data_IF_333655995777
#
_entry.id   IF_333655995777
#
_cell.length_a   1.000
_cell.length_b   1.000
_cell.length_c   1.000
_cell.angle_alpha   90.00
_cell.angle_beta   90.00
_cell.angle_gamma   90.00
#
_symmetry.space_group_name_H-M   'P 1'
#
loop_
_entity.id
_entity.type
_entity.pdbx_description
1 polymer ?
#
# COMPACT_ATOMS: atom_id res chain seq x y z
N UNK A 1 -53.92 -55.61 -28.52
CA UNK A 1 -54.73 -54.40 -27.65
C UNK A 1 -53.40 -54.05 -27.02
N UNK A 2 -53.25 -52.45 -27.19
CA UNK A 2 -52.13 -51.67 -26.79
C UNK A 2 -50.58 -51.75 -27.52
N UNK A 3 -50.78 -50.86 -28.56
CA UNK A 3 -50.41 -49.46 -29.68
C UNK A 3 -48.58 -49.76 -29.03
N UNK A 4 -48.14 -49.62 -30.04
CA UNK A 4 -46.53 -49.24 -30.29
C UNK A 4 -46.22 -48.07 -30.21
N UNK A 5 -45.10 -47.65 -29.97
CA UNK A 5 -44.40 -46.53 -30.15
C UNK A 5 -44.01 -45.93 -31.31
N UNK A 6 -44.55 -44.67 -31.66
CA UNK A 6 -43.61 -43.92 -32.60
C UNK A 6 -43.53 -42.57 -32.56
N UNK A 7 -42.21 -42.11 -33.05
CA UNK A 7 -41.59 -41.46 -33.92
C UNK A 7 -41.49 -39.92 -33.40
N UNK A 8 -40.42 -39.41 -33.03
CA UNK A 8 -39.91 -38.18 -33.48
C UNK A 8 -40.71 -37.04 -33.76
N UNK A 9 -40.36 -35.87 -32.83
CA UNK A 9 -40.89 -34.78 -33.64
C UNK A 9 -40.09 -33.64 -32.69
N UNK A 10 -39.34 -33.27 -33.50
CA UNK A 10 -38.39 -31.73 -33.31
C UNK A 10 -39.42 -30.52 -33.12
N UNK A 11 -39.49 -30.21 -32.22
CA UNK A 11 -39.59 -28.40 -32.07
C UNK A 11 -38.79 -27.37 -32.05
N UNK A 12 -38.09 -26.47 -32.59
CA UNK A 12 -37.59 -25.45 -32.43
C UNK A 12 -38.74 -24.75 -31.82
N UNK A 13 -37.99 -23.67 -30.89
CA UNK A 13 -38.62 -22.72 -30.20
C UNK A 13 -37.61 -21.23 -30.01
N UNK A 14 -38.27 -20.10 -30.52
CA UNK A 14 -37.13 -18.69 -30.71
C UNK A 14 -36.91 -18.49 -29.19
N UNK A 15 -36.19 -17.63 -28.79
CA UNK A 15 -35.49 -16.88 -28.22
C UNK A 15 -36.19 -15.35 -27.61
N UNK A 16 -35.44 -15.26 -26.30
CA UNK A 16 -34.26 -14.44 -25.80
C UNK A 16 -34.61 -14.34 -24.40
N UNK A 17 -33.61 -13.80 -23.06
CA UNK A 17 -34.07 -12.65 -22.33
C UNK A 17 -32.67 -12.89 -20.93
N UNK A 18 -31.48 -12.29 -20.99
CA UNK A 18 -31.08 -11.69 -19.84
C UNK A 18 -30.16 -12.72 -18.94
N UNK A 19 -29.05 -12.89 -18.96
CA UNK A 19 -28.05 -13.18 -18.03
C UNK A 19 -26.94 -12.31 -18.37
N UNK A 20 -26.48 -11.35 -17.62
CA UNK A 20 -25.76 -10.37 -18.15
C UNK A 20 -25.69 -8.80 -17.18
N UNK A 21 -25.91 -9.08 -15.50
CA UNK A 21 -25.61 -7.60 -15.22
C UNK A 21 -24.56 -8.08 -14.08
N UNK A 22 -24.13 -7.57 -13.46
CA UNK A 22 -23.32 -7.34 -12.18
C UNK A 22 -21.80 -7.84 -12.05
N UNK A 23 -21.00 -8.18 -13.54
CA UNK A 23 -19.77 -8.32 -13.10
C UNK A 23 -19.00 -7.61 -14.30
N UNK A 24 -18.28 -6.39 -14.42
CA UNK A 24 -17.36 -5.80 -15.21
C UNK A 24 -18.17 -4.35 -15.10
N UNK A 25 -17.69 -3.34 -14.40
CA UNK A 25 -17.46 -1.87 -15.12
C UNK A 25 -17.01 -1.16 -14.19
N UNK A 26 -15.16 -1.24 -14.17
CA UNK A 26 -14.82 -0.50 -13.91
C UNK A 26 -13.39 0.05 -14.62
N UNK A 27 -14.16 0.19 -16.04
CA UNK A 27 -12.85 0.50 -17.64
C UNK A 27 -13.91 1.14 -18.33
N UNK A 28 -13.49 2.35 -18.81
CA UNK A 28 -12.87 3.12 -20.09
C UNK A 28 -13.06 4.29 -19.69
N UNK A 29 -11.89 5.58 -20.16
CA UNK A 29 -11.88 6.61 -20.85
C UNK A 29 -12.61 7.43 -22.19
N UNK A 30 -12.20 8.85 -21.67
CA UNK A 30 -13.07 9.39 -22.71
C UNK A 30 -11.63 10.25 -23.55
N UNK A 31 -11.46 9.31 -24.61
CA UNK A 31 -10.84 10.12 -25.45
C UNK A 31 -11.05 10.54 -26.72
N UNK A 32 -11.02 11.86 -27.05
CA UNK A 32 -11.66 12.66 -28.41
C UNK A 32 -10.35 13.70 -28.99
N UNK A 33 -10.05 13.82 -29.69
CA UNK A 33 -10.12 13.74 -31.31
C UNK A 33 -9.63 13.42 -32.29
N UNK A 34 -9.98 13.20 -33.58
CA UNK A 34 -9.61 13.75 -34.38
C UNK A 34 -8.19 13.45 -34.99
N UNK A 35 -7.75 12.79 -36.40
CA UNK A 35 -6.81 12.73 -37.29
C UNK A 35 -7.38 13.98 -38.21
N UNK A 36 -6.47 14.73 -38.68
CA UNK A 36 -6.30 15.54 -39.85
C UNK A 36 -5.07 16.52 -40.55
N UNK A 37 -4.37 16.33 -41.44
CA UNK A 37 -2.93 16.15 -41.64
C UNK A 37 -1.74 16.89 -41.42
N UNK A 38 -0.42 16.50 -42.30
CA UNK A 38 0.83 17.00 -41.67
C UNK A 38 0.51 18.57 -42.12
N UNK A 39 0.93 19.72 -41.62
CA UNK A 39 1.75 20.96 -41.59
C UNK A 39 3.01 20.90 -40.84
N UNK A 40 3.66 21.60 -41.48
CA UNK A 40 5.39 22.00 -41.51
C UNK A 40 6.17 22.65 -40.47
N UNK A 41 6.79 22.29 -39.63
CA UNK A 41 7.19 23.06 -38.47
C UNK A 41 8.26 23.98 -39.26
N UNK A 42 8.82 25.36 -39.22
CA UNK A 42 9.66 25.41 -39.29
C UNK A 42 11.32 25.51 -38.23
N UNK A 43 12.12 25.47 -39.42
CA UNK A 43 13.74 25.00 -38.53
C UNK A 43 14.41 25.98 -37.34
N UNK A 44 14.56 24.98 -36.70
CA UNK A 44 15.25 25.42 -34.84
C UNK A 44 16.65 26.09 -35.47
N UNK A 45 16.58 27.36 -35.11
CA UNK A 45 18.15 28.15 -35.04
C UNK A 45 18.90 27.86 -34.17
N UNK A 46 20.19 27.58 -34.56
CA UNK A 46 21.45 27.03 -33.99
C UNK A 46 22.09 28.04 -32.83
N UNK A 47 21.88 27.61 -32.07
CA UNK A 47 22.57 28.70 -30.81
C UNK A 47 24.20 27.72 -30.44
N UNK A 48 25.26 28.64 -30.79
CA UNK A 48 26.20 28.10 -30.78
C UNK A 48 27.34 28.10 -29.11
N UNK A 49 27.61 26.92 -28.92
CA UNK A 49 28.48 26.52 -27.84
C UNK A 49 29.73 27.83 -27.46
N UNK A 50 29.90 28.07 -26.31
CA UNK A 50 31.17 28.88 -25.63
C UNK A 50 32.03 28.09 -25.77
N UNK A 51 33.55 28.57 -26.23
CA UNK A 51 34.70 27.81 -25.78
C UNK A 51 35.48 27.44 -24.76
N UNK A 52 35.93 26.35 -24.54
CA UNK A 52 36.56 25.86 -23.59
C UNK A 52 37.73 26.49 -23.22
N UNK A 53 38.44 26.91 -22.18
CA UNK A 53 39.56 27.44 -22.15
C UNK A 53 40.26 26.43 -20.84
N UNK A 54 41.68 25.49 -21.57
CA UNK A 54 42.31 24.75 -20.88
C UNK A 54 43.40 25.79 -19.48
N UNK A 55 43.23 24.37 -18.58
CA UNK A 55 43.84 24.77 -17.39
C UNK A 55 44.90 23.30 -17.34
N UNK A 56 46.14 23.35 -17.01
CA UNK A 56 47.03 22.45 -17.18
C UNK A 56 47.01 21.13 -16.30
N UNK A 57 47.35 20.04 -16.36
CA UNK A 57 47.52 19.13 -16.50
C UNK A 57 48.24 18.68 -14.63
N UNK A 58 47.62 18.60 -13.43
CA UNK A 58 48.83 18.24 -12.41
C UNK A 58 48.80 16.38 -12.37
N UNK A 59 49.44 16.10 -12.68
CA UNK A 59 50.41 14.58 -12.44
C UNK A 59 49.05 13.61 -11.46
N UNK A 60 48.38 12.52 -11.87
CA UNK A 60 47.78 12.02 -11.51
C UNK A 60 48.95 10.81 -10.38
N UNK A 61 49.36 10.68 -9.25
CA UNK A 61 49.99 9.59 -8.59
C UNK A 61 48.99 8.35 -9.24
N UNK A 62 49.86 7.65 -9.81
CA UNK A 62 49.69 6.40 -10.10
C UNK A 62 48.43 5.39 -8.95
N UNK A 63 47.46 4.84 -9.25
CA UNK A 63 46.80 3.85 -8.41
C UNK A 63 47.67 2.68 -7.85
N UNK A 64 47.54 2.24 -6.58
CA UNK A 64 48.33 0.73 -6.41
C UNK A 64 46.68 0.18 -7.05
N UNK A 65 47.53 -1.27 -8.20
CA UNK A 65 46.08 -1.85 -8.21
C UNK A 65 46.04 -3.50 -7.44
N UNK A 66 45.72 -2.66 -6.37
CA UNK A 66 45.93 -4.13 -5.17
C UNK A 66 44.67 -3.69 -4.95
N UNK A 67 44.15 -5.20 -4.89
CA UNK A 67 42.69 -5.36 -4.32
C UNK A 67 42.40 -5.04 -3.20
N UNK A 68 41.09 -3.87 -2.78
CA UNK A 68 40.79 -3.73 -2.06
C UNK A 68 40.61 -5.26 -0.79
N UNK A 69 41.00 -5.26 0.11
CA UNK A 69 40.98 -5.94 1.23
C UNK A 69 39.18 -6.41 1.61
N UNK A 70 38.34 -7.24 1.28
CA UNK A 70 37.91 -7.83 1.82
C UNK A 70 37.24 -7.40 3.36
N UNK A 71 36.24 -6.74 3.52
CA UNK A 71 36.16 -6.19 4.85
C UNK A 71 35.19 -7.43 5.68
N UNK A 72 36.00 -7.86 7.03
CA UNK A 72 35.53 -8.65 7.86
C UNK A 72 34.60 -8.17 8.53
N UNK A 73 33.18 -8.62 8.70
CA UNK A 73 32.43 -8.42 9.69
C UNK A 73 32.31 -9.28 10.66
N UNK A 74 31.23 -9.47 11.59
CA UNK A 74 31.23 -9.54 13.10
C UNK A 74 30.01 -10.65 12.68
N UNK A 75 29.31 -10.87 11.54
CA UNK A 75 28.24 -11.66 11.69
C UNK A 75 28.79 -12.97 11.50
N UNK A 76 27.75 -13.91 11.42
CA UNK A 76 27.95 -15.39 11.41
C UNK A 76 28.39 -16.00 9.64
N UNK A 77 27.62 -15.06 8.63
CA UNK A 77 27.62 -15.06 7.23
C UNK A 77 29.27 -14.40 6.88
N UNK A 78 29.73 -13.36 7.78
CA UNK A 78 30.56 -12.18 7.23
C UNK A 78 31.85 -12.96 6.81
N UNK A 79 31.65 -14.50 7.16
CA UNK A 79 32.94 -15.09 6.54
C UNK A 79 33.03 -16.13 5.56
N UNK A 80 32.08 -16.00 5.02
CA UNK A 80 31.40 -16.65 3.63
C UNK A 80 31.78 -15.96 2.83
N UNK A 81 32.30 -16.62 1.42
CA UNK A 81 32.29 -15.51 0.58
C UNK A 81 30.78 -15.40 -0.12
N UNK A 82 30.63 -13.79 -0.61
CA UNK A 82 29.19 -13.42 -0.73
C UNK A 82 28.18 -14.27 -1.47
N UNK A 83 28.78 -14.96 -2.65
CA UNK A 83 28.64 -15.87 -3.69
C UNK A 83 27.98 -17.31 -2.99
N UNK A 84 28.56 -17.81 -2.19
CA UNK A 84 28.29 -18.58 -1.41
C UNK A 84 27.39 -19.16 0.19
N UNK A 85 26.54 -18.21 0.30
CA UNK A 85 25.35 -17.29 0.83
C UNK A 85 24.29 -17.20 -0.16
N UNK A 86 24.24 -17.15 -1.67
CA UNK A 86 23.04 -17.50 -2.37
C UNK A 86 22.25 -18.73 -1.74
N UNK A 87 21.06 -18.26 -1.37
CA UNK A 87 20.30 -19.71 -1.13
C UNK A 87 20.23 -20.02 0.44
N UNK A 88 20.89 -19.41 1.15
CA UNK A 88 21.22 -20.05 2.60
C UNK A 88 20.57 -20.32 3.34
N UNK A 89 19.41 -19.66 3.56
CA UNK A 89 18.39 -19.62 4.17
C UNK A 89 17.40 -20.80 3.74
N UNK A 90 16.50 -20.95 3.99
CA UNK A 90 14.92 -22.14 3.88
C UNK A 90 13.34 -21.39 4.01
N UNK A 91 13.55 -20.35 4.98
CA UNK A 91 12.43 -19.57 5.11
C UNK A 91 12.60 -18.63 5.74
N UNK A 92 11.81 -17.62 6.14
CA UNK A 92 12.03 -15.93 6.71
C UNK A 92 12.36 -16.07 7.97
N UNK A 93 12.93 -15.30 8.23
CA UNK A 93 13.71 -15.27 9.60
C UNK A 93 12.18 -14.80 10.16
N UNK A 94 12.30 -15.58 12.27
CA UNK A 94 10.51 -14.88 12.79
C UNK A 94 10.95 -13.84 13.25
N UNK A 95 9.88 -13.01 13.47
CA UNK A 95 9.87 -11.67 14.17
C UNK A 95 10.52 -11.35 15.04
N UNK A 96 11.43 -10.54 15.31
CA UNK A 96 12.01 -10.45 16.52
C UNK A 96 12.64 -9.11 16.94
N UNK A 97 12.05 -7.53 16.26
CA UNK A 97 12.20 -6.26 16.42
C UNK A 97 10.94 -6.11 16.72
N UNK A 98 10.58 -4.97 17.71
CA UNK A 98 9.68 -4.14 17.82
C UNK A 98 9.12 -3.17 17.08
N UNK A 99 8.34 -3.07 16.56
CA UNK A 99 7.99 -2.43 15.25
C UNK A 99 7.54 -0.98 15.73
N UNK A 100 7.28 -0.86 17.05
CA UNK A 100 7.05 1.09 17.76
C UNK A 100 8.58 1.08 17.80
N UNK A 101 9.74 0.62 17.66
CA UNK A 101 11.07 1.59 17.55
C UNK A 101 11.21 2.12 16.48
N UNK A 102 12.69 2.99 16.75
CA UNK A 102 13.21 3.20 15.32
C UNK A 102 14.31 2.57 15.18
N UNK A 103 14.23 2.31 14.11
CA UNK A 103 16.06 1.41 13.57
C UNK A 103 16.51 1.92 12.40
N UNK A 104 17.94 2.26 12.53
CA UNK A 104 18.70 3.06 11.88
C UNK A 104 19.67 1.78 10.79
N UNK A 105 19.65 1.97 9.26
CA UNK A 105 21.19 1.18 8.74
C UNK A 105 21.65 2.06 8.39
N UNK A 106 23.37 2.30 8.51
CA UNK A 106 24.19 2.43 7.62
C UNK A 106 24.92 1.64 6.79
N UNK A 107 24.73 2.04 5.35
CA UNK A 107 25.37 1.27 4.33
C UNK A 107 27.17 1.44 4.30
N UNK A 108 27.83 0.53 5.10
CA UNK A 108 29.00 1.51 4.82
C UNK A 108 29.70 1.07 3.15
N UNK A 109 30.40 2.28 2.37
CA UNK A 109 30.72 1.81 1.28
C UNK A 109 31.99 2.26 1.64
N UNK A 110 33.14 2.16 0.17
CA UNK A 110 34.47 3.03 0.15
C UNK A 110 34.04 4.45 -0.14
N UNK A 111 32.78 4.53 -1.19
CA UNK A 111 32.44 5.99 -1.33
C UNK A 111 31.86 6.77 0.25
N UNK A 112 31.90 6.20 1.46
CA UNK A 112 31.67 6.73 2.43
C UNK A 112 30.15 6.05 2.86
N UNK A 113 29.28 6.76 3.76
CA UNK A 113 28.17 6.20 4.29
C UNK A 113 27.13 6.55 3.59
N UNK A 114 26.10 5.87 3.91
CA UNK A 114 24.56 6.28 3.94
C UNK A 114 23.51 5.54 4.78
N UNK A 115 22.87 6.39 5.45
CA UNK A 115 22.44 6.43 6.85
C UNK A 115 21.19 6.60 6.66
N UNK A 116 20.29 5.45 6.73
CA UNK A 116 18.84 5.02 6.48
C UNK A 116 17.88 5.13 8.19
N UNK A 117 17.09 5.77 7.74
CA UNK A 117 15.82 5.03 8.85
C UNK A 117 14.44 4.78 8.38
N UNK A 118 14.60 3.14 9.34
CA UNK A 118 13.81 2.31 8.78
C UNK A 118 12.71 2.17 9.18
N UNK A 119 10.95 2.01 8.24
CA UNK A 119 9.88 1.82 8.66
C UNK A 119 9.21 0.87 9.43
N UNK A 120 10.30 0.78 10.36
CA UNK A 120 9.45 -0.40 11.09
C UNK A 120 7.98 -1.01 11.32
N UNK A 121 7.27 0.28 12.05
CA UNK A 121 5.46 0.61 12.18
C UNK A 121 5.09 0.64 10.26
N UNK A 122 5.91 0.51 9.36
CA UNK A 122 5.16 0.85 8.36
C UNK A 122 5.11 -1.07 7.29
N UNK A 123 6.29 -1.21 7.56
CA UNK A 123 6.67 -2.79 6.83
C UNK A 123 7.59 -3.51 8.07
N UNK A 124 6.82 -3.80 8.95
CA UNK A 124 7.85 -4.65 10.32
C UNK A 124 8.04 -6.17 9.49
N UNK A 125 7.76 -6.93 8.63
CA UNK A 125 8.02 -7.67 7.95
C UNK A 125 9.49 -7.67 6.85
N UNK A 126 9.18 -6.19 6.68
CA UNK A 126 10.41 -6.04 5.41
C UNK A 126 11.63 -5.25 6.46
N UNK A 127 11.57 -5.02 7.05
CA UNK A 127 12.22 -3.97 8.46
C UNK A 127 13.39 -5.28 8.92
N UNK A 128 12.37 -6.22 9.98
CA UNK A 128 12.98 -7.72 10.33
C UNK A 128 13.90 -8.63 9.76
N UNK A 129 13.39 -8.75 8.05
CA UNK A 129 14.12 -9.02 7.55
C UNK A 129 15.31 -8.66 6.71
N UNK A 130 15.24 -7.81 6.81
CA UNK A 130 16.43 -6.86 6.63
C UNK A 130 17.51 -6.68 7.58
N UNK A 131 17.07 -6.13 8.77
CA UNK A 131 17.80 -6.19 10.41
C UNK A 131 19.00 -7.77 10.43
N UNK A 132 17.84 -8.74 10.69
CA UNK A 132 17.96 -9.85 10.36
C UNK A 132 19.10 -10.31 9.48
N UNK A 133 19.25 -10.07 8.16
CA UNK A 133 20.26 -10.56 6.97
C UNK A 133 21.37 -9.28 7.49
N UNK A 134 21.35 -8.45 8.01
CA UNK A 134 22.63 -7.05 7.63
C UNK A 134 22.81 -7.81 8.92
N UNK A 135 22.25 -7.95 10.18
CA UNK A 135 22.87 -8.93 11.67
C UNK A 135 24.08 -10.30 11.35
N UNK A 136 23.64 -10.82 10.63
CA UNK A 136 24.20 -12.35 10.07
C UNK A 136 25.29 -11.87 9.25
N UNK A 137 25.56 -10.69 8.56
CA UNK A 137 26.90 -10.59 7.66
C UNK A 137 26.20 -10.74 6.95
N UNK A 138 24.92 -11.29 5.91
CA UNK A 138 24.61 -11.41 4.39
C UNK A 138 25.00 -10.26 3.30
N UNK A 139 24.75 -9.02 3.66
CA UNK A 139 25.01 -8.03 2.59
C UNK A 139 26.49 -7.63 2.44
N UNK A 140 27.38 -8.07 3.60
CA UNK A 140 28.92 -8.00 3.53
C UNK A 140 29.63 -8.51 2.32
N UNK A 141 30.40 -7.12 1.89
CA UNK A 141 31.25 -7.42 0.53
C UNK A 141 30.13 -7.71 -0.48
N UNK A 142 29.11 -7.30 -0.66
CA UNK A 142 28.20 -7.04 -1.78
C UNK A 142 28.16 -6.27 -2.46
N UNK A 143 27.45 -6.04 -3.89
CA UNK A 143 27.84 -4.75 -4.66
C UNK A 143 26.21 -3.77 -4.91
N UNK A 144 26.45 -2.83 -5.34
CA UNK A 144 25.47 -2.08 -5.60
C UNK A 144 25.61 -2.88 -7.23
N UNK A 145 24.92 -3.43 -7.77
CA UNK A 145 25.13 -4.17 -9.07
C UNK A 145 24.46 -3.93 -10.41
N UNK A 146 23.31 -2.87 -9.66
CA UNK A 146 22.24 -2.29 -10.84
C UNK A 146 21.90 -0.42 -10.15
N UNK A 147 22.84 0.26 -11.15
CA UNK A 147 22.51 1.85 -10.68
C UNK A 147 22.38 2.19 -12.14
N UNK A 148 21.19 3.06 -11.99
CA UNK A 148 20.86 3.70 -13.19
C UNK A 148 20.19 5.00 -13.01
N UNK A 149 20.76 5.97 -14.19
CA UNK A 149 20.67 6.92 -13.60
C UNK A 149 19.57 8.11 -14.38
N UNK A 150 18.97 8.78 -12.83
CA UNK A 150 17.76 9.51 -12.73
C UNK A 150 16.73 8.12 -12.17
N UNK A 151 17.11 7.38 -11.60
CA UNK A 151 16.16 5.96 -11.25
C UNK A 151 16.42 5.77 -9.55
N UNK A 152 17.26 4.83 -9.95
CA UNK A 152 17.59 4.31 -8.70
C UNK A 152 18.89 3.71 -8.11
N UNK A 153 19.69 2.82 -7.73
CA UNK A 153 21.11 2.20 -6.92
C UNK A 153 20.23 0.81 -6.06
N UNK A 154 20.16 -0.25 -7.09
CA UNK A 154 19.89 -1.69 -6.36
C UNK A 154 21.20 -2.43 -6.33
N UNK A 155 20.84 -3.08 -4.83
CA UNK A 155 22.01 -4.10 -4.08
C UNK A 155 21.24 -5.58 -3.52
N UNK A 156 22.41 -5.96 -2.44
CA UNK A 156 21.17 -6.71 -1.54
C UNK A 156 21.22 -8.39 -2.67
N UNK A 157 21.92 -8.46 -3.21
CA UNK A 157 22.56 -9.77 -4.21
C UNK A 157 23.43 -10.60 -3.89
N UNK A 158 23.46 -11.24 -2.86
CA UNK A 158 24.95 -11.89 -2.71
C UNK A 158 26.05 -12.45 -3.99
N UNK A 159 24.94 -12.97 -5.14
CA UNK A 159 25.93 -13.32 -6.42
C UNK A 159 26.31 -11.93 -7.33
N UNK A 160 25.74 -10.71 -6.70
CA UNK A 160 25.61 -9.28 -7.95
C UNK A 160 25.42 -9.94 -8.84
N UNK A 161 24.82 -10.62 -9.46
CA UNK A 161 24.28 -11.52 -10.83
C UNK A 161 22.85 -10.24 -11.20
N UNK A 162 21.77 -9.71 -10.03
CA UNK A 162 20.61 -9.43 -9.81
C UNK A 162 19.30 -10.53 -9.77
N UNK A 163 19.72 -11.81 -9.93
CA UNK A 163 19.00 -13.05 -9.95
C UNK A 163 19.45 -13.77 -8.14
N UNK A 164 20.28 -13.59 -7.81
CA UNK A 164 20.54 -14.58 -6.41
C UNK A 164 20.00 -14.11 -5.15
N UNK A 165 19.49 -14.31 -4.15
CA UNK A 165 18.52 -13.86 -2.86
C UNK A 165 19.05 -14.74 -1.86
N UNK A 166 17.94 -14.45 -0.66
CA UNK A 166 18.14 -15.63 0.82
C UNK A 166 17.87 -16.85 0.62
N UNK A 167 17.39 -17.37 -0.23
CA UNK A 167 16.77 -18.22 -0.45
C UNK A 167 15.35 -18.77 0.11
N UNK A 168 14.33 -17.30 0.27
CA UNK A 168 12.82 -18.01 0.69
C UNK A 168 12.50 -16.53 -0.25
N UNK A 169 11.14 -16.26 0.05
CA UNK A 169 10.38 -15.29 -0.58
C UNK A 169 9.24 -15.11 0.28
N UNK A 170 8.81 -13.85 0.86
CA UNK A 170 7.53 -13.09 1.47
C UNK A 170 7.12 -11.96 0.56
N UNK A 171 5.49 -11.98 1.53
CA UNK A 171 4.58 -10.93 0.61
C UNK A 171 5.13 -9.05 0.82
N UNK A 172 4.22 -8.41 -0.02
CA UNK A 172 4.44 -6.92 -0.01
C UNK A 172 3.58 -6.34 1.69
N UNK A 173 4.00 -5.47 1.72
CA UNK A 173 3.78 -4.25 2.93
C UNK A 173 3.71 -3.03 2.03
N UNK A 174 2.73 -2.98 1.72
CA UNK A 174 2.13 -1.50 1.16
C UNK A 174 1.49 -0.85 2.52
N UNK A 175 2.17 0.21 2.74
CA UNK A 175 1.52 1.59 3.87
C UNK A 175 0.90 2.48 3.15
N UNK A 176 -0.02 3.00 2.81
CA UNK A 176 -0.92 3.95 2.73
C UNK A 176 -0.28 5.41 3.15
N UNK A 177 -0.36 6.61 1.81
CA UNK A 177 0.37 7.14 2.25
C UNK A 177 2.12 7.24 1.99
N UNK A 178 2.55 6.11 2.02
CA UNK A 178 4.14 5.93 1.02
C UNK A 178 4.14 5.68 0.11
N UNK A 179 4.07 7.12 -0.52
CA UNK A 179 4.52 6.35 -2.20
C UNK A 179 6.19 6.85 -2.65
N UNK A 180 6.55 6.70 -3.71
CA UNK A 180 8.17 7.20 -4.57
C UNK A 180 7.58 8.26 -5.00
N UNK A 181 7.13 9.37 -3.81
CA UNK A 181 6.94 10.46 -4.24
C UNK A 181 8.47 11.86 -4.34
N UNK A 182 9.69 11.06 -3.95
CA UNK A 182 10.93 11.65 -3.70
C UNK A 182 12.19 11.07 -3.85
N UNK A 183 13.03 11.48 -3.93
CA UNK A 183 14.63 10.64 -3.85
C UNK A 183 14.80 9.96 -2.37
N UNK A 184 15.59 9.08 -2.66
CA UNK A 184 16.23 8.15 -1.01
C UNK A 184 15.11 7.91 -0.32
N UNK A 185 14.44 7.15 -1.39
CA UNK A 185 13.05 6.29 -0.93
C UNK A 185 13.70 4.75 -0.88
N UNK A 186 13.71 3.57 0.46
CA UNK A 186 14.65 2.52 0.21
C UNK A 186 13.30 1.41 0.24
N UNK A 187 13.23 0.75 -0.93
CA UNK A 187 12.31 -0.18 -1.17
C UNK A 187 12.98 -1.62 -1.59
N UNK A 188 12.26 -2.83 -1.46
CA UNK A 188 12.31 -4.28 -1.83
C UNK A 188 12.08 -4.28 -3.16
N UNK A 189 13.47 -4.85 -4.16
CA UNK A 189 13.29 -5.43 -5.29
C UNK A 189 12.58 -6.77 -4.87
N UNK A 190 11.79 -6.79 -6.54
CA UNK A 190 11.06 -8.22 -6.42
C UNK A 190 10.83 -8.61 -7.67
N UNK A 191 10.10 -9.71 -7.71
CA UNK A 191 9.91 -9.98 -9.27
C UNK A 191 8.34 -10.38 -9.58
N UNK A 192 7.35 -9.66 -8.63
CA UNK A 192 5.78 -9.80 -8.60
C UNK A 192 5.02 -9.50 -7.36
N UNK A 193 4.13 -9.67 -7.43
CA UNK A 193 3.32 -9.95 -6.00
C UNK A 193 3.52 -10.66 -4.93
N UNK A 194 4.42 -10.59 -3.65
CA UNK A 194 4.67 -11.39 -2.82
C UNK A 194 6.34 -12.25 -3.08
N UNK A 195 7.15 -11.36 -3.77
CA UNK A 195 8.37 -12.58 -4.16
C UNK A 195 9.39 -11.47 -3.69
N UNK A 196 9.19 -10.63 -2.50
CA UNK A 196 10.41 -10.19 -1.79
C UNK A 196 11.40 -10.46 -0.59
N UNK A 197 12.97 -10.61 -1.43
CA UNK A 197 13.85 -11.26 -0.62
C UNK A 197 14.94 -10.74 -0.29
N UNK A 198 16.10 -10.36 -0.53
CA UNK A 198 17.14 -9.54 0.36
C UNK A 198 17.69 -8.78 -0.21
N UNK A 199 17.31 -8.45 -2.36
CA UNK A 199 17.43 -7.38 -2.88
C UNK A 199 16.25 -5.93 -2.50
N UNK A 200 17.44 -4.80 -2.42
CA UNK A 200 16.63 -3.91 -2.60
C UNK A 200 17.40 -2.98 -3.67
N UNK A 201 16.42 -1.68 -3.40
CA UNK A 201 17.00 -0.13 -3.83
C UNK A 201 16.79 0.89 -3.05
N UNK A 202 17.83 2.18 -4.10
CA UNK A 202 17.23 3.57 -3.07
C UNK A 202 17.01 4.66 -4.06
N UNK A 203 16.20 5.25 -4.44
CA UNK A 203 15.38 5.99 -5.63
C UNK A 203 16.28 7.52 -5.61
N UNK A 204 16.84 7.66 -6.90
CA UNK A 204 17.55 9.00 -7.12
C UNK A 204 16.41 10.20 -7.22
N UNK A 205 15.09 9.37 -8.01
CA UNK A 205 14.58 10.67 -7.99
C UNK A 205 12.97 10.36 -7.69
N UNK A 206 12.03 10.84 -8.14
CA UNK A 206 10.19 10.32 -7.66
C UNK A 206 10.43 9.03 -8.80
N UNK A 207 9.28 8.01 -8.23
CA UNK A 207 9.07 6.62 -8.89
C UNK A 207 7.42 6.14 -9.23
N UNK A 208 6.49 7.19 -8.99
CA UNK A 208 5.30 6.97 -8.92
C UNK A 208 4.64 5.71 -9.12
N UNK A 209 5.12 5.17 -10.84
CA UNK A 209 5.21 3.42 -11.28
C UNK A 209 5.13 2.69 -10.50
N UNK A 210 6.13 2.22 -9.20
CA UNK A 210 6.51 1.56 -8.33
C UNK A 210 5.19 1.60 -7.25
N UNK A 211 4.67 2.28 -7.09
CA UNK A 211 3.84 2.49 -5.83
C UNK A 211 3.00 0.97 -6.04
N UNK A 212 2.33 0.54 -4.78
CA UNK A 212 1.89 -0.68 -4.79
C UNK A 212 2.07 -1.79 -5.52
N UNK A 213 4.28 -1.70 -5.63
CA UNK A 213 4.38 -2.57 -5.89
C UNK A 213 5.68 -3.40 -5.31
N UNK A 214 6.45 -2.40 -4.57
CA UNK A 214 7.37 -2.42 -4.09
C UNK A 214 7.00 -1.54 -2.66
N UNK A 215 7.96 -2.56 -1.61
CA UNK A 215 7.58 -2.28 -0.19
C UNK A 215 8.25 -1.24 -0.25
N UNK A 216 8.03 -0.03 0.30
CA UNK A 216 9.22 0.79 0.71
C UNK A 216 9.25 0.98 2.40
N UNK A 217 10.30 0.59 2.87
CA UNK A 217 10.72 0.66 4.21
C UNK A 217 11.59 1.18 5.13
N UNK A 218 12.06 2.52 4.01
CA UNK A 218 12.91 3.37 5.06
C UNK A 218 13.30 4.72 3.51
N UNK A 219 14.07 5.51 4.25
CA UNK A 219 14.58 6.64 3.76
C UNK A 219 15.50 7.06 3.89
N UNK A 220 16.51 7.87 3.21
CA UNK A 220 18.08 8.23 3.46
C UNK A 220 17.92 9.90 4.37
N UNK A 221 18.23 9.30 5.43
CA UNK A 221 18.83 10.18 6.66
C UNK A 221 19.99 11.60 6.30
N UNK A 222 21.25 10.63 6.27
CA UNK A 222 22.41 11.16 5.93
C UNK A 222 22.98 10.49 5.33
N UNK A 223 23.97 11.60 3.96
CA UNK A 223 24.86 10.27 3.34
C UNK A 223 24.17 10.38 1.39
N UNK A 224 23.01 11.33 1.13
CA UNK A 224 22.41 11.60 0.46
C UNK A 224 23.45 12.11 -0.97
N UNK A 225 24.50 12.80 -0.99
CA UNK A 225 25.79 12.79 -1.74
C UNK A 225 27.07 11.81 -1.81
N UNK A 226 27.07 10.73 -0.65
CA UNK A 226 27.41 9.52 -1.02
C UNK A 226 26.76 8.70 -2.03
N UNK A 227 25.31 8.58 -1.80
CA UNK A 227 24.41 7.70 -2.51
C UNK A 227 24.36 8.08 -4.22
N UNK A 228 24.83 9.38 -4.14
CA UNK A 228 24.82 10.03 -5.87
C UNK A 228 25.85 9.84 -6.47
N UNK A 229 26.90 9.65 -5.35
CA UNK A 229 28.71 9.14 -5.89
C UNK A 229 28.37 7.65 -6.34
N UNK A 230 27.34 6.41 -6.41
CA UNK A 230 27.35 5.73 -6.62
C UNK A 230 27.62 5.67 -8.01
N UNK A 231 29.00 4.83 -8.34
CA UNK A 231 28.95 4.22 -9.92
C UNK A 231 27.85 3.76 -10.30
N UNK A 232 27.46 4.64 -11.62
CA UNK A 232 26.75 4.18 -12.14
C UNK A 232 26.81 2.78 -13.29
N UNK A 233 26.37 1.99 -13.51
CA UNK A 233 25.94 0.79 -13.86
C UNK A 233 24.91 -0.31 -14.25
N UNK A 234 24.55 -0.35 -15.58
CA UNK A 234 23.31 -0.92 -16.38
C UNK A 234 23.98 -2.19 -16.77
N UNK A 235 23.83 -3.29 -16.15
CA UNK A 235 23.90 -4.79 -16.58
C UNK A 235 23.73 -5.40 -18.34
N UNK A 236 22.37 -4.59 -18.47
CA UNK A 236 21.92 -4.36 -19.72
C UNK A 236 22.50 -4.06 -20.81
N UNK A 237 23.69 -3.21 -20.71
CA UNK A 237 24.48 -2.08 -21.59
C UNK A 237 25.94 -2.49 -21.09
N UNK A 238 26.30 -2.59 -20.08
CA UNK A 238 27.54 -3.10 -20.26
C UNK A 238 28.15 -3.62 -18.47
N UNK A 239 28.51 -4.79 -18.83
CA UNK A 239 28.38 -6.32 -17.44
C UNK A 239 29.80 -5.78 -16.90
N UNK A 240 31.13 -4.64 -17.28
CA UNK A 240 32.57 -4.86 -17.40
C UNK A 240 33.05 -3.89 -16.12
N UNK A 241 31.64 -3.14 -15.63
CA UNK A 241 31.82 -1.88 -15.10
C UNK A 241 31.09 -2.74 -13.60
N UNK A 242 32.52 -2.64 -12.38
CA UNK A 242 32.59 -3.14 -11.34
C UNK A 242 31.15 -2.76 -10.38
N UNK A 243 30.77 -2.75 -9.76
CA UNK A 243 29.60 -2.12 -8.86
C UNK A 243 30.36 -2.07 -7.24
N UNK A 244 30.07 -0.77 -6.92
CA UNK A 244 30.83 -0.09 -5.51
C UNK A 244 30.07 -1.31 -4.37
N UNK A 245 31.51 -1.58 -3.57
CA UNK A 245 30.89 -2.34 -2.85
C UNK A 245 30.21 -1.94 -1.52
N UNK A 246 29.29 -3.01 -0.69
CA UNK A 246 29.17 -2.55 0.42
C UNK A 246 29.94 -3.80 1.02
N UNK A 247 30.56 -2.86 2.13
CA UNK A 247 31.47 -3.37 3.27
C UNK A 247 30.42 -4.11 4.36
N UNK A 248 29.95 -3.37 4.98
CA UNK A 248 28.83 -3.70 6.12
C UNK A 248 27.34 -2.80 5.42
N UNK A 249 26.45 -3.59 6.78
CA UNK A 249 25.28 -2.85 6.66
C UNK A 249 25.58 -3.16 8.19
N UNK A 250 25.30 -1.55 9.39
CA UNK A 250 25.42 -1.25 10.62
C UNK A 250 23.70 -0.58 10.73
N UNK A 251 23.04 -1.56 11.99
CA UNK A 251 21.71 -1.87 12.22
C UNK A 251 21.72 -0.79 13.65
N UNK A 252 21.71 0.08 13.81
CA UNK A 252 21.35 0.58 15.18
C UNK A 252 19.70 0.85 15.46
N UNK A 253 19.45 0.23 16.84
CA UNK A 253 18.04 1.15 17.29
C UNK A 253 17.72 2.22 18.39
N UNK A 254 17.08 3.23 17.77
CA UNK A 254 17.41 4.56 18.54
C UNK A 254 15.71 4.84 19.15
N UNK A 255 15.68 6.23 19.62
CA UNK A 255 14.31 6.74 20.70
C UNK A 255 13.60 7.84 20.02
N UNK A 256 14.43 7.96 19.02
CA UNK A 256 13.38 9.05 17.86
C UNK A 256 13.46 9.23 16.57
N UNK A 257 12.61 10.01 15.79
CA UNK A 257 12.72 9.96 13.92
C UNK A 257 14.13 10.71 13.56
N UNK A 258 14.94 10.80 12.76
CA UNK A 258 15.77 11.60 11.65
C UNK A 258 15.10 12.41 10.84
N UNK A 259 14.01 11.73 10.20
CA UNK A 259 13.64 11.89 8.31
C UNK A 259 12.20 13.30 9.34
N UNK A 260 12.76 14.47 8.83
CA UNK A 260 11.47 15.60 8.89
C UNK A 260 9.89 14.29 8.41
N UNK A 261 9.26 14.80 9.08
CA UNK A 261 7.78 13.62 8.71
C UNK A 261 7.23 14.65 7.25
N UNK A 262 7.01 13.69 5.90
CA UNK A 262 7.16 14.33 5.04
C UNK A 262 5.66 14.20 4.29
N UNK A 263 5.00 13.63 5.59
CA UNK A 263 3.78 13.75 5.82
C UNK A 263 3.40 14.23 7.73
N UNK A 264 2.29 15.16 7.23
CA UNK A 264 2.28 15.07 9.38
C UNK A 264 2.53 13.36 9.28
N UNK A 265 3.23 13.16 10.68
CA UNK A 265 2.92 12.15 11.37
C UNK A 265 1.51 11.61 11.01
N UNK A 266 0.51 10.48 10.66
CA UNK A 266 -0.19 9.88 11.36
C UNK A 266 -0.04 10.09 13.14
N UNK A 267 -0.15 10.62 14.36
CA UNK A 267 0.36 11.47 15.38
C UNK A 267 0.80 9.89 16.01
N UNK A 268 1.99 10.42 16.03
CA UNK A 268 2.99 9.28 16.81
C UNK A 268 2.28 8.89 17.78
N UNK A 269 2.37 7.60 18.45
CA UNK A 269 2.10 6.35 17.20
C UNK A 269 0.68 6.71 16.99
N UNK A 270 0.26 6.36 15.99
CA UNK A 270 -1.35 6.03 15.38
C UNK A 270 -1.85 5.21 16.04
N UNK A 271 -2.84 5.22 17.06
CA UNK A 271 -3.13 4.52 18.10
C UNK A 271 -3.80 3.42 17.67
N UNK A 272 -3.51 2.44 18.34
CA UNK A 272 -4.48 1.12 18.01
C UNK A 272 -5.56 1.74 18.32
N UNK A 273 -6.87 1.94 17.56
CA UNK A 273 -8.14 2.60 18.03
C UNK A 273 -8.25 1.90 19.76
N UNK A 274 -8.92 3.37 20.28
CA UNK A 274 -8.65 2.91 21.79
C UNK A 274 -9.91 1.54 21.97
N UNK A 275 -9.04 0.31 22.55
CA UNK A 275 -9.57 -0.61 23.13
C UNK A 275 -10.65 -0.30 24.38
N UNK A 276 -10.81 0.91 24.62
CA UNK A 276 -11.96 0.93 25.52
C UNK A 276 -12.29 2.57 25.45
N UNK A 277 -13.89 2.75 25.49
CA UNK A 277 -14.45 4.14 24.77
C UNK A 277 -14.78 4.83 25.83
N UNK A 278 -14.17 4.90 27.03
CA UNK A 278 -14.44 5.41 28.73
C UNK A 278 -15.42 7.10 28.17
N UNK A 279 -15.04 7.92 27.58
CA UNK A 279 -16.10 8.71 27.09
C UNK A 279 -16.65 8.80 26.09
N UNK A 280 -17.51 8.30 25.68
CA UNK A 280 -18.20 8.54 24.67
C UNK A 280 -18.45 10.07 23.43
N UNK A 281 -18.04 10.60 24.09
CA UNK A 281 -18.03 12.38 24.08
C UNK A 281 -16.89 12.84 23.81
N UNK A 282 -15.39 12.17 23.62
CA UNK A 282 -14.55 12.30 23.15
C UNK A 282 -14.33 11.83 21.60
N UNK A 283 -14.77 12.39 20.65
CA UNK A 283 -14.55 12.04 18.72
C UNK A 283 -12.80 12.82 18.98
N UNK A 284 -12.01 12.02 18.51
CA UNK A 284 -10.80 12.80 18.59
C UNK A 284 -10.29 13.18 17.06
N UNK A 285 -11.16 11.99 15.82
CA UNK A 285 -10.72 12.52 14.48
C UNK A 285 -11.56 13.66 14.18
N UNK A 286 -12.68 13.69 14.62
CA UNK A 286 -13.89 15.42 14.12
C UNK A 286 -12.84 16.42 13.86
N UNK A 287 -12.12 16.63 14.66
CA UNK A 287 -11.01 17.68 14.75
C UNK A 287 -9.80 17.67 13.97
N UNK A 288 -9.75 16.29 13.36
CA UNK A 288 -8.61 16.26 12.41
C UNK A 288 -8.94 16.52 10.73
N UNK A 289 -7.97 17.37 10.44
CA UNK A 289 -8.50 17.14 8.50
C UNK A 289 -8.69 16.03 8.03
N UNK A 290 -10.22 15.98 7.40
CA UNK A 290 -10.72 14.81 6.52
C UNK A 290 -8.96 13.97 5.80
N UNK A 291 -8.17 14.57 5.11
CA UNK A 291 -7.46 14.12 4.11
C UNK A 291 -6.17 13.41 5.14
N UNK A 292 -6.19 13.99 6.23
CA UNK A 292 -4.87 13.92 7.30
C UNK A 292 -5.55 12.45 7.58
N UNK A 293 -6.77 12.38 7.81
CA UNK A 293 -7.21 10.60 8.04
C UNK A 293 -7.10 9.34 7.75
N UNK A 294 -6.24 9.91 6.11
CA UNK A 294 -6.01 8.87 5.39
C UNK A 294 -4.96 7.72 6.07
N UNK A 295 -5.20 6.93 6.18
CA UNK A 295 -4.18 5.77 6.82
C UNK A 295 -3.66 6.26 8.29
N UNK A 296 -4.84 6.77 9.00
CA UNK A 296 -4.44 7.07 10.00
C UNK A 296 -4.37 5.63 11.27
N UNK A 297 -4.74 4.49 10.67
CA UNK A 297 -4.49 3.38 11.52
C UNK A 297 -3.82 2.18 11.07
N UNK A 298 -2.87 1.56 11.41
CA UNK A 298 -2.00 0.33 11.51
C UNK A 298 -2.90 -0.95 11.40
N UNK A 299 -3.70 -0.89 11.96
CA UNK A 299 -4.30 -2.63 12.29
C UNK A 299 -5.49 -1.76 12.49
N UNK A 300 -6.75 -3.54 12.07
CA UNK A 300 -7.72 -2.98 12.74
C UNK A 300 -8.27 -2.80 14.10
N UNK A 301 -9.54 -2.58 14.86
CA UNK A 301 -9.30 -2.29 15.81
C UNK A 301 -9.70 -3.69 16.54
N UNK A 302 -9.31 -4.06 17.91
CA UNK A 302 -9.93 -4.65 18.53
C UNK A 302 -11.43 -4.93 18.82
N UNK A 303 -11.99 -6.38 19.08
CA UNK A 303 -13.71 -6.21 19.42
C UNK A 303 -14.19 -5.79 21.07
N UNK A 304 -14.59 -4.66 20.75
CA UNK A 304 -14.78 -3.87 22.00
C UNK A 304 -16.40 -3.95 22.08
N UNK A 305 -17.00 -4.32 20.72
CA UNK A 305 -18.82 -4.33 21.10
C UNK A 305 -18.98 -5.74 21.78
N UNK A 306 -20.28 -5.40 22.18
CA UNK A 306 -20.79 -7.26 22.67
C UNK A 306 -22.07 -7.50 21.71
N UNK A 307 -21.66 -8.59 20.90
CA UNK A 307 -22.16 -8.74 19.58
C UNK A 307 -23.75 -9.29 20.16
N UNK A 308 -23.99 -9.74 21.33
CA UNK A 308 -25.40 -10.18 21.88
C UNK A 308 -26.17 -9.03 22.05
N UNK A 309 -26.14 -7.70 21.75
CA UNK A 309 -26.47 -6.51 21.79
C UNK A 309 -27.00 -5.98 20.37
N UNK A 310 -27.90 -4.90 21.02
CA UNK A 310 -28.50 -4.02 19.05
C UNK A 310 -27.80 -3.27 19.26
N UNK A 311 -27.42 -2.59 17.88
CA UNK A 311 -26.69 -1.11 17.64
C UNK A 311 -27.38 -0.21 16.76
N UNK A 312 -27.65 0.62 16.54
CA UNK A 312 -28.21 1.63 15.76
C UNK A 312 -27.02 2.79 15.77
N UNK A 313 -26.97 3.14 14.01
CA UNK A 313 -26.50 4.85 14.05
C UNK A 313 -27.34 5.65 13.74
N UNK A 314 -27.16 6.64 14.27
CA UNK A 314 -27.66 7.87 13.47
C UNK A 314 -26.93 9.00 12.44
N UNK A 315 -27.10 8.89 11.50
CA UNK A 315 -25.87 9.42 10.64
C UNK A 315 -26.77 10.24 10.02
N UNK A 316 -25.86 11.56 10.64
CA UNK A 316 -26.41 12.98 10.36
C UNK A 316 -25.21 13.60 8.83
N UNK A 317 -25.85 14.28 8.10
CA UNK A 317 -25.90 14.30 6.60
C UNK A 317 -26.40 15.77 6.19
N UNK A 318 -25.73 16.97 5.21
CA UNK A 318 -25.94 17.50 4.86
C UNK A 318 -27.19 17.84 4.14
N UNK A 319 -28.07 16.70 4.23
CA UNK A 319 -29.23 16.35 3.27
C UNK A 319 -30.33 16.53 4.36
N UNK A 320 -29.83 15.75 5.24
CA UNK A 320 -30.85 15.75 6.67
C UNK A 320 -30.01 14.17 7.49
N UNK A 321 -30.82 14.22 8.34
CA UNK A 321 -30.58 12.58 9.05
C UNK A 321 -31.22 11.11 8.67
N UNK A 322 -30.44 10.05 8.67
CA UNK A 322 -30.64 8.90 8.58
C UNK A 322 -30.45 7.44 9.36
N UNK A 323 -31.22 6.70 9.87
CA UNK A 323 -31.11 6.13 10.97
C UNK A 323 -30.87 4.58 10.68
N UNK A 324 -29.58 3.46 10.94
CA UNK A 324 -28.65 2.88 10.16
C UNK A 324 -28.97 1.89 11.47
N UNK A 325 -30.06 0.25 11.30
CA UNK A 325 -29.73 -0.78 11.84
C UNK A 325 -28.45 -1.34 11.87
N UNK A 326 -27.66 -1.96 12.54
CA UNK A 326 -26.48 -3.52 12.86
C UNK A 326 -26.67 -4.48 13.28
N UNK A 327 -25.76 -5.17 12.51
CA UNK A 327 -26.05 -6.46 12.56
C UNK A 327 -25.23 -7.42 12.95
N UNK A 328 -24.93 -6.90 14.47
CA UNK A 328 -23.76 -7.02 15.19
C UNK A 328 -23.94 -8.65 15.52
N UNK A 329 -24.83 -9.55 15.90
CA UNK A 329 -24.97 -10.54 16.10
C UNK A 329 -24.39 -11.49 14.70
N UNK A 330 -24.38 -11.16 13.12
CA UNK A 330 -24.64 -11.27 12.51
C UNK A 330 -22.61 -11.18 11.60
N UNK A 331 -22.31 -9.76 11.76
CA UNK A 331 -21.52 -9.49 10.92
C UNK A 331 -20.78 -8.41 12.15
N UNK A 332 -20.14 -9.02 13.24
CA UNK A 332 -19.11 -8.88 14.26
C UNK A 332 -18.26 -8.03 14.37
N UNK A 333 -17.25 -8.20 13.30
CA UNK A 333 -16.12 -7.86 13.13
C UNK A 333 -16.29 -6.91 12.17
N UNK A 334 -17.24 -6.71 11.04
CA UNK A 334 -17.54 -5.26 10.15
C UNK A 334 -18.53 -4.08 11.22
N UNK A 335 -19.76 -4.52 12.08
CA UNK A 335 -19.73 -3.93 13.16
C UNK A 335 -19.51 -3.14 13.85
N UNK A 336 -18.21 -4.16 14.40
CA UNK A 336 -17.39 -3.19 15.13
C UNK A 336 -16.05 -2.20 14.85
N UNK A 337 -15.85 -2.42 13.52
CA UNK A 337 -15.35 -1.62 12.81
C UNK A 337 -15.93 -0.32 12.20
N UNK A 338 -17.27 -0.31 12.25
CA UNK A 338 -17.75 0.25 11.80
C UNK A 338 -17.83 1.56 13.04
N UNK A 339 -18.52 0.79 14.30
CA UNK A 339 -18.66 1.62 15.99
C UNK A 339 -17.42 2.30 16.15
N UNK A 340 -16.22 1.43 15.65
CA UNK A 340 -15.22 1.97 16.42
C UNK A 340 -14.68 3.05 15.81
N UNK A 341 -14.71 3.45 14.31
CA UNK A 341 -14.58 4.50 13.30
C UNK A 341 -15.79 5.49 13.83
N UNK A 342 -16.60 5.59 13.76
CA UNK A 342 -17.83 6.22 14.08
C UNK A 342 -17.89 7.04 14.95
N UNK A 343 -16.85 6.44 16.34
CA UNK A 343 -16.82 6.59 17.89
C UNK A 343 -15.93 7.63 17.80
N UNK A 344 -14.98 7.04 17.09
CA UNK A 344 -13.85 8.49 16.42
C UNK A 344 -13.67 9.66 16.03
N UNK A 345 -14.91 9.66 15.20
CA UNK A 345 -15.36 10.58 14.28
C UNK A 345 -14.89 10.70 13.37
N UNK A 346 -14.40 9.67 12.18
CA UNK A 346 -13.30 9.00 11.33
C UNK A 346 -14.72 9.75 10.35
N UNK A 347 -15.63 9.65 10.29
CA UNK A 347 -16.46 9.90 9.00
C UNK A 347 -16.99 11.32 8.93
N UNK A 348 -16.77 11.81 10.08
CA UNK A 348 -17.49 13.74 10.76
C UNK A 348 -16.46 14.34 9.23
N UNK A 349 -17.30 14.92 8.68
CA UNK A 349 -17.11 16.39 8.04
C UNK A 349 -16.43 15.49 5.96
N UNK A 350 -16.79 14.33 6.01
CA UNK A 350 -16.67 13.32 4.91
C UNK A 350 -17.32 13.56 3.75
N UNK A 351 -16.49 14.02 2.52
CA UNK A 351 -17.80 14.48 1.24
C UNK A 351 -18.50 12.62 0.96
N UNK A 352 -19.37 12.77 0.10
CA UNK A 352 -19.89 11.42 -0.34
C UNK A 352 -19.43 11.67 -1.54
N UNK A 353 -18.33 10.03 -1.19
CA UNK A 353 -17.19 9.68 -2.46
C UNK A 353 -17.49 9.81 -4.21
N UNK A 354 -18.73 8.90 -4.28
CA UNK A 354 -19.34 8.72 -5.60
C UNK A 354 -20.41 8.40 -5.06
N UNK A 355 -21.49 8.75 -5.72
CA UNK A 355 -22.83 8.01 -6.42
C UNK A 355 -22.99 7.85 -7.42
N UNK A 356 -23.65 6.62 -7.61
CA UNK A 356 -24.17 5.70 -9.08
C UNK A 356 -25.39 5.85 -8.94
N UNK A 357 -26.11 6.75 -9.42
CA UNK A 357 -27.78 6.66 -9.51
C UNK A 357 -28.52 5.42 -9.59
N UNK A 358 -29.24 5.15 -8.59
CA UNK A 358 -30.17 4.03 -8.76
C UNK A 358 -29.09 2.51 -8.59
N UNK A 359 -28.00 2.50 -8.26
CA UNK A 359 -27.31 1.81 -7.66
C UNK A 359 -26.67 2.06 -6.03
N UNK A 360 -25.82 2.69 -6.00
CA UNK A 360 -25.15 2.42 -4.79
C UNK A 360 -24.64 4.12 -4.50
N UNK A 361 -24.47 4.37 -3.28
CA UNK A 361 -23.50 5.72 -2.67
C UNK A 361 -22.16 5.00 -1.90
N UNK A 362 -21.25 5.46 -2.00
CA UNK A 362 -19.40 5.51 -1.45
C UNK A 362 -19.50 6.48 -0.78
N UNK A 363 -18.71 6.23 0.53
CA UNK A 363 -18.61 7.10 1.14
C UNK A 363 -17.24 6.36 1.80
N UNK A 364 -16.43 7.42 2.85
CA UNK A 364 -15.16 6.70 3.46
C UNK A 364 -13.74 6.42 3.17
N UNK A 365 -13.87 7.16 1.92
CA UNK A 365 -12.22 7.58 1.31
C UNK A 365 -11.95 9.17 1.49
N UNK A 366 -11.06 9.49 2.70
CA UNK A 366 -10.30 10.47 3.30
C UNK A 366 -9.88 11.53 1.72
N UNK A 367 -9.26 11.06 0.79
CA UNK A 367 -8.61 11.54 -0.11
C UNK A 367 -9.51 11.72 -1.79
N UNK A 368 -10.75 11.09 -1.73
CA UNK A 368 -11.49 10.66 -2.41
C UNK A 368 -10.94 10.14 -3.57
N UNK A 369 -10.39 8.88 -3.01
CA UNK A 369 -9.48 7.74 -4.21
C UNK A 369 -9.97 6.27 -3.75
N UNK A 370 -9.89 5.34 -4.68
CA UNK A 370 -10.09 3.77 -4.09
C UNK A 370 -8.50 3.24 -3.13
N UNK A 371 -8.08 3.65 -3.10
CA UNK A 371 -6.48 3.59 -2.63
C UNK A 371 -6.80 4.52 -0.67
N UNK A 372 -7.36 5.20 -0.76
CA UNK A 372 -7.36 6.06 0.12
C UNK A 372 -8.72 5.44 1.26
N UNK A 373 -8.34 5.19 2.60
CA UNK A 373 -8.80 4.42 3.55
C UNK A 373 -8.33 4.98 5.21
N UNK A 374 -8.64 4.13 6.37
CA UNK A 374 -8.45 4.40 8.00
C UNK A 374 -6.87 3.75 7.88
N UNK A 375 -6.57 2.68 6.68
CA UNK A 375 -5.12 2.68 6.55
C UNK A 375 -5.09 0.89 6.83
N UNK A 376 -5.93 -0.01 7.58
CA UNK A 376 -5.86 -1.18 7.08
C UNK A 376 -6.85 -1.79 6.24
N UNK A 377 -6.39 -3.22 6.21
CA UNK A 377 -7.82 -4.45 5.93
C UNK A 377 -7.73 -5.19 6.95
N UNK A 378 -9.15 -5.63 6.60
CA UNK A 378 -9.88 -6.98 7.81
C UNK A 378 -10.46 -7.68 6.50
N UNK A 379 -10.78 -9.09 7.31
CA UNK A 379 -11.18 -9.85 6.85
C UNK A 379 -12.57 -10.17 6.62
N UNK A 380 -13.03 -10.25 4.96
CA UNK A 380 -14.80 -9.58 5.29
C UNK A 380 -15.47 -10.74 6.01
N UNK A 381 -16.91 -10.45 6.34
CA UNK A 381 -17.58 -11.52 6.91
C UNK A 381 -18.85 -11.99 5.67
N UNK A 382 -18.43 -13.09 4.90
CA UNK A 382 -18.94 -13.33 3.92
C UNK A 382 -20.29 -14.17 4.05
N UNK A 383 -21.45 -14.74 3.09
CA UNK A 383 -22.04 -15.94 3.07
C UNK A 383 -22.95 -15.53 4.38
N UNK A 384 -23.52 -14.36 5.06
CA UNK A 384 -24.59 -14.06 5.65
C UNK A 384 -26.04 -14.77 5.89
N UNK A 385 -26.52 -14.89 6.95
CA UNK A 385 -27.85 -15.08 6.46
C UNK A 385 -28.50 -14.26 6.41
N UNK A 386 -28.52 -12.99 6.01
CA UNK A 386 -28.92 -11.62 5.75
C UNK A 386 -28.86 -11.52 4.15
N UNK A 387 -30.50 -11.12 3.59
CA UNK A 387 -30.55 -10.78 2.13
C UNK A 387 -29.88 -9.71 1.84
N UNK A 388 -29.14 -9.39 0.79
CA UNK A 388 -29.05 -7.67 0.90
C UNK A 388 -30.17 -7.38 0.24
N UNK A 389 -30.52 -5.78 0.77
CA UNK A 389 -31.56 -5.03 -0.25
C UNK A 389 -31.28 -3.54 0.00
N UNK A 390 -32.40 -2.68 -0.90
CA UNK A 390 -32.68 -1.30 -0.45
C UNK A 390 -31.92 -1.03 0.93
N UNK A 391 -31.01 0.09 1.24
CA UNK A 391 -31.16 0.98 1.99
C UNK A 391 -29.33 -0.67 2.58
N UNK A 392 -29.38 -1.22 2.18
CA UNK A 392 -27.98 -2.00 3.01
C UNK A 392 -26.88 -1.79 3.16
N UNK A 393 -25.82 -2.09 3.94
CA UNK A 393 -24.81 -1.13 4.25
C UNK A 393 -23.43 -2.06 3.97
N UNK A 394 -22.59 -1.82 3.42
CA UNK A 394 -21.51 -2.61 3.28
C UNK A 394 -20.07 -2.24 2.88
N UNK A 395 -18.55 -2.78 3.47
CA UNK A 395 -17.51 -2.64 2.87
C UNK A 395 -16.81 -2.91 1.70
N UNK A 396 -16.42 -1.89 1.19
CA UNK A 396 -15.71 -1.83 -0.56
C UNK A 396 -14.84 -3.25 -0.21
N UNK A 397 -14.95 -4.27 -1.16
CA UNK A 397 -13.67 -5.47 -0.94
C UNK A 397 -12.28 -5.15 -2.08
N UNK A 398 -11.47 -4.95 -1.02
CA UNK A 398 -10.31 -4.86 -2.43
C UNK A 398 -9.87 -5.98 -3.62
N UNK A 399 -9.73 -5.71 -4.83
CA UNK A 399 -9.85 -6.19 -5.79
C UNK A 399 -8.45 -7.26 -5.65
N UNK A 400 -9.56 -9.03 -5.91
CA UNK A 400 -8.74 -9.93 -6.23
C UNK A 400 -8.43 -10.61 -4.71
N UNK A 401 -9.14 -9.70 -3.50
CA UNK A 401 -8.85 -9.94 -2.21
C UNK A 401 -9.78 -10.67 -1.22
N UNK A 402 -9.57 -11.64 -0.03
CA UNK A 402 -11.01 -11.69 1.20
C UNK A 402 -11.08 -10.28 1.79
N UNK A 403 -9.78 -9.68 1.69
CA UNK A 403 -9.88 -7.99 2.99
C UNK A 403 -11.24 -7.21 2.33
N UNK A 404 -11.67 -6.28 3.08
CA UNK A 404 -12.35 -5.26 2.74
C UNK A 404 -11.62 -4.25 2.90
N UNK A 405 -11.79 -2.68 2.66
CA UNK A 405 -11.27 -1.40 3.00
C UNK A 405 -11.51 -1.73 4.53
N UNK A 406 -10.82 -0.52 5.26
CA UNK A 406 -11.01 -0.33 6.62
C UNK A 406 -12.31 0.75 7.06
N UNK A 407 -12.67 1.70 5.81
CA UNK A 407 -13.27 2.70 6.24
C UNK A 407 -14.54 2.91 4.88
N UNK A 408 -14.09 2.72 3.82
CA UNK A 408 -14.80 2.96 2.76
C UNK A 408 -16.10 1.80 2.44
N UNK A 409 -17.61 2.74 2.48
CA UNK A 409 -18.81 1.75 2.97
C UNK A 409 -19.56 2.40 1.63
N UNK A 410 -20.71 0.86 1.04
CA UNK A 410 -21.01 0.95 -0.28
C UNK A 410 -22.83 0.92 0.58
N UNK A 411 -23.58 1.74 0.36
CA UNK A 411 -24.90 1.73 0.55
C UNK A 411 -25.91 1.83 -0.79
N UNK A 412 -26.55 0.39 -0.35
CA UNK A 412 -27.27 0.02 -1.23
C UNK A 412 -28.16 0.97 -1.65
N UNK A 413 -28.51 2.09 -3.22
CA UNK A 413 -29.37 2.85 -3.50
C UNK A 413 -30.97 1.63 -4.25
N UNK A 414 -30.88 0.24 -4.41
CA UNK A 414 -31.75 -0.86 -4.82
C UNK A 414 -31.13 -2.35 -4.38
N UNK A 415 -32.43 -3.05 -4.70
CA UNK A 415 -31.94 -4.49 -3.97
C UNK A 415 -30.36 -4.96 -4.81
N UNK A 416 -29.42 -5.00 -3.89
CA UNK A 416 -28.44 -6.18 -4.99
C UNK A 416 -28.44 -7.20 -4.65
N UNK A 417 -28.06 -8.44 -5.84
CA UNK A 417 -28.53 -9.33 -6.30
C UNK A 417 -28.12 -10.01 -5.00
N UNK A 418 -28.27 -11.32 -5.23
CA UNK A 418 -28.09 -12.45 -4.23
C UNK A 418 -26.36 -12.90 -4.01
N UNK A 419 -26.26 -12.94 -5.03
CA UNK A 419 -24.62 -13.48 -5.29
C UNK A 419 -23.73 -12.06 -4.62
N UNK A 420 -24.04 -10.75 -4.28
CA UNK A 420 -23.14 -9.92 -3.19
C UNK A 420 -22.76 -10.38 -2.13
N UNK A 421 -23.77 -11.42 -1.56
CA UNK A 421 -22.90 -11.69 -0.27
C UNK A 421 -22.35 -12.54 -0.32
N UNK A 422 -21.57 -12.91 -1.50
CA UNK A 422 -20.13 -13.46 -1.36
C UNK A 422 -19.14 -12.63 -1.38
N UNK A 423 -19.20 -11.69 -1.62
CA UNK A 423 -18.25 -10.59 -1.82
C UNK A 423 -18.21 -9.66 -1.35
N UNK A 424 -19.41 -9.21 -0.68
CA UNK A 424 -19.49 -7.84 0.26
C UNK A 424 -20.10 -8.36 1.49
N UNK A 425 -19.17 -7.79 2.33
CA UNK A 425 -19.53 -7.95 3.96
C UNK A 425 -20.47 -6.61 4.27
N UNK A 426 -22.17 -7.25 4.08
CA UNK A 426 -23.02 -6.38 4.60
C UNK A 426 -23.57 -6.66 6.29
N UNK A 427 -23.39 -5.23 7.00
CA UNK A 427 -23.39 -5.32 8.59
C UNK A 427 -24.60 -4.60 9.27
N UNK A 428 -24.92 -3.71 7.62
CA UNK A 428 -26.30 -3.16 8.70
C UNK A 428 -27.29 -2.59 7.29
N UNK A 429 -28.42 -1.78 7.51
CA UNK A 429 -29.80 -1.38 7.13
C UNK A 429 -30.17 -0.06 7.45
N UNK A 430 -30.30 0.74 6.08
CA UNK A 430 -30.46 2.19 6.83
C UNK A 430 -32.27 1.78 7.02
N UNK A 431 -32.84 2.14 8.14
CA UNK A 431 -34.60 1.45 8.41
C UNK A 431 -35.47 3.18 8.39
N UNK A 432 -34.25 4.46 8.40
CA UNK A 432 -34.91 5.36 7.96
C UNK A 432 -34.26 6.64 7.34
N UNK A 433 -35.21 7.14 6.39
CA UNK A 433 -34.13 8.33 6.16
C UNK A 433 -34.02 7.54 4.20
N UNK A 434 -34.08 7.09 3.97
CA UNK A 434 -34.02 6.18 2.62
C UNK A 434 -34.13 7.43 1.51
N UNK A 435 -34.71 8.46 1.61
CA UNK A 435 -35.38 9.51 0.70
C UNK A 435 -34.01 10.72 0.68
N UNK A 436 -33.09 10.51 1.60
CA UNK A 436 -32.35 11.72 2.30
C UNK A 436 -31.37 10.69 1.81
N UNK A 437 -31.02 9.45 1.70
CA UNK A 437 -29.93 8.58 1.17
C UNK A 437 -30.02 8.53 0.03
N UNK A 438 -31.00 8.54 -0.89
CA UNK A 438 -31.47 8.81 -2.36
C UNK A 438 -31.29 9.97 -2.70
N UNK A 439 -31.17 11.25 -2.10
CA UNK A 439 -31.17 12.60 -2.43
C UNK A 439 -29.46 13.14 -2.17
N UNK A 440 -28.31 12.16 -1.93
CA UNK A 440 -27.40 12.56 -1.75
C UNK A 440 -26.41 12.57 -2.80
N UNK A 441 -25.51 13.57 -2.82
CA UNK A 441 -24.51 13.65 -4.48
C UNK A 441 -22.99 14.00 -3.96
N UNK A 442 -22.10 13.76 -4.79
CA UNK A 442 -21.29 14.30 -4.20
C UNK A 442 -20.65 15.78 -3.34
N UNK A 443 -21.28 16.65 -3.89
CA UNK A 443 -21.11 18.10 -3.04
C UNK A 443 -21.55 17.69 -1.67
N UNK A 444 -21.84 16.40 -1.27
CA UNK A 444 -22.60 16.51 0.24
C UNK A 444 -21.80 15.79 1.34
N UNK A 445 -21.87 15.53 2.25
CA UNK A 445 -20.93 15.42 3.50
C UNK A 445 -21.70 14.63 4.66
N UNK A 446 -20.78 13.93 5.00
CA UNK A 446 -21.18 12.81 6.35
C UNK A 446 -20.67 13.98 7.30
N UNK A 447 -21.71 14.70 8.00
CA UNK A 447 -21.48 15.78 9.42
C UNK A 447 -20.86 14.87 10.65
N UNK A 448 -21.96 14.09 11.07
CA UNK A 448 -21.59 12.77 12.25
C UNK A 448 -22.22 11.87 12.16
N UNK A 449 -21.66 10.76 12.92
CA UNK A 449 -22.01 9.10 12.91
C UNK A 449 -22.38 9.01 14.71
N UNK A 450 -23.67 8.75 15.11
CA UNK A 450 -23.52 9.28 16.04
C UNK A 450 -24.30 7.12 16.67
N UNK A 451 -23.21 6.71 17.79
CA UNK A 451 -23.70 5.30 17.56
C UNK A 451 -24.63 5.21 19.22
N UNK A 452 -25.88 4.57 18.45
CA UNK A 452 -26.88 4.18 20.29
C UNK A 452 -26.18 2.51 20.45
N UNK A 453 -25.75 1.69 21.80
CA UNK A 453 -25.87 0.67 22.36
C UNK A 453 -27.98 0.23 22.67
N UNK A 454 -27.95 -0.72 22.66
CA UNK A 454 -29.57 -0.87 22.77
C UNK A 454 -29.33 -2.65 24.17
N UNK A 455 -30.17 -3.06 25.26
CA UNK A 455 -30.08 -4.18 25.69
C UNK A 455 -30.74 -5.24 25.28
#
# INVERSE_FOLDING_TARGET
>A
MKTQHGTLFSRRFSTPVLIGVLLMLLAVLGACTGVAPADTLPAAEEVAAPEATAVPSEEAAAADDTPAEAFVGDGELSALDPGARNGYYTEPPAMTIDPTAYYYATIVTDKGDIKLQLFADRAPKTVNNFVFLANQGFYDNTTFHRVLDGFMAQAGDPTGTGAGGPGYQFEDEFAPGLGFDRPGLLAMANSGPGTNGSQFFITFAPTDWLNNRHTIFGEVVEGSEVLSSITLRDPSVDTNVPGDLIQTIVIEEGSESLVPTPTPLPPTPTPFPPTNMEQADDRPLAAVPVEERSNYFNTAPEMVIDADKSYSALITTSQGDMTLELFADVAPIAVNNFVVLSNLGFYDGMLINQVMPEQVVIVGSPLNSPDSDAGYGFEAELDLPNVPATGSVAYIPFQNSTLASSSQLLFALVDPPATANISYSFFGKITEGLDVLAALTGEDTIDAIVIEESE
#
